data_IF_513522346082
#
_entry.id   IF_513522346082
#
_cell.length_a   1.000
_cell.length_b   1.000
_cell.length_c   1.000
_cell.angle_alpha   90.00
_cell.angle_beta   90.00
_cell.angle_gamma   90.00
#
_symmetry.space_group_name_H-M   'P 1'
#
loop_
_entity.id
_entity.type
_entity.pdbx_description
1 polymer ?
#
# COMPACT_ATOMS: atom_id res chain seq x y z
N UNK A 1 -19.32 14.96 4.81
CA UNK A 1 -20.32 14.65 3.36
C UNK A 1 -22.03 14.41 3.78
N UNK A 2 -22.79 14.95 2.72
CA UNK A 2 -24.07 14.79 2.70
C UNK A 2 -24.46 13.58 1.99
N UNK A 3 -24.66 12.58 2.74
CA UNK A 3 -24.92 11.00 2.58
C UNK A 3 -26.60 10.97 1.87
N UNK A 4 -27.06 12.10 1.14
CA UNK A 4 -28.03 12.02 0.08
C UNK A 4 -27.64 12.64 -1.39
N UNK A 5 -26.33 12.48 -1.36
CA UNK A 5 -25.28 12.63 -2.48
C UNK A 5 -24.88 11.25 -2.86
N UNK A 6 -24.59 10.54 -4.04
CA UNK A 6 -24.70 9.70 -4.03
C UNK A 6 -23.47 9.04 -3.97
N UNK A 7 -22.52 9.99 -3.82
CA UNK A 7 -20.98 9.84 -4.03
C UNK A 7 -19.58 10.69 -3.36
N UNK A 8 -18.81 10.81 -3.37
CA UNK A 8 -17.97 11.78 -2.80
C UNK A 8 -17.85 12.60 -3.60
N UNK A 9 -17.88 12.61 -5.04
CA UNK A 9 -18.03 13.92 -6.30
C UNK A 9 -19.05 15.10 -6.43
N UNK A 10 -19.58 13.72 -6.35
CA UNK A 10 -21.27 14.78 -6.20
C UNK A 10 -20.89 15.44 -4.85
N UNK A 11 -20.96 15.20 -3.88
CA UNK A 11 -20.26 16.06 -2.39
C UNK A 11 -19.30 17.43 -2.91
N UNK A 12 -18.70 17.04 -3.23
CA UNK A 12 -17.44 18.29 -4.43
C UNK A 12 -17.80 19.25 -5.05
N UNK A 13 -18.91 18.70 -6.15
CA UNK A 13 -19.46 19.19 -6.93
C UNK A 13 -20.36 20.03 -6.31
N UNK A 14 -21.38 19.80 -5.39
CA UNK A 14 -22.47 20.66 -4.82
C UNK A 14 -21.80 21.35 -3.73
N UNK A 15 -20.94 21.05 -2.80
CA UNK A 15 -20.51 22.19 -2.38
C UNK A 15 -19.47 23.32 -2.94
N UNK A 16 -18.88 23.04 -4.41
CA UNK A 16 -18.36 24.58 -5.51
C UNK A 16 -19.72 24.79 -5.89
N UNK A 17 -20.47 24.54 -6.31
CA UNK A 17 -21.28 24.74 -6.88
C UNK A 17 -22.26 25.90 -5.16
N UNK A 18 -22.74 26.06 -4.53
CA UNK A 18 -22.68 26.40 -3.40
C UNK A 18 -22.24 27.63 -2.87
N UNK A 19 -20.78 27.34 -3.08
CA UNK A 19 -19.80 28.39 -3.28
C UNK A 19 -19.36 29.68 -3.90
N UNK A 20 -19.69 28.65 -5.20
CA UNK A 20 -19.10 30.05 -6.80
C UNK A 20 -20.49 30.10 -7.16
N UNK A 21 -21.61 29.46 -7.26
CA UNK A 21 -22.67 29.40 -8.04
C UNK A 21 -22.49 28.70 -9.22
N UNK A 22 -23.05 29.08 -10.63
CA UNK A 22 -22.66 28.33 -11.80
C UNK A 22 -21.78 28.32 -12.13
N UNK A 23 -20.58 28.67 -11.92
CA UNK A 23 -19.26 28.41 -11.80
C UNK A 23 -18.66 27.14 -11.12
N UNK A 24 -19.32 26.50 -10.64
CA UNK A 24 -19.10 25.48 -10.06
C UNK A 24 -19.03 24.09 -10.84
N UNK A 25 -20.50 23.80 -11.59
CA UNK A 25 -21.10 22.95 -12.00
C UNK A 25 -20.26 22.81 -13.18
N UNK A 26 -19.63 24.24 -13.46
CA UNK A 26 -18.73 24.27 -15.11
C UNK A 26 -17.34 23.35 -14.91
N UNK A 27 -16.80 22.85 -13.47
CA UNK A 27 -15.68 22.09 -13.12
C UNK A 27 -15.83 20.30 -13.76
N UNK A 28 -16.76 19.89 -13.89
CA UNK A 28 -17.27 18.91 -14.60
C UNK A 28 -16.57 18.44 -16.08
N UNK A 29 -16.55 19.99 -16.72
CA UNK A 29 -16.79 20.14 -18.26
C UNK A 29 -15.17 19.30 -18.65
N UNK A 30 -15.67 18.27 -19.41
CA UNK A 30 -15.11 17.21 -20.24
C UNK A 30 -14.04 16.41 -19.53
N UNK A 31 -14.66 16.01 -18.02
CA UNK A 31 -14.12 14.53 -17.55
C UNK A 31 -15.66 13.86 -17.28
N UNK A 32 -15.42 12.82 -17.09
CA UNK A 32 -16.26 11.27 -16.34
C UNK A 32 -15.69 11.19 -14.87
N UNK A 33 -17.26 10.02 -14.41
CA UNK A 33 -16.89 9.76 -13.29
C UNK A 33 -16.16 8.32 -13.41
N UNK A 34 -15.86 7.84 -14.55
CA UNK A 34 -15.05 7.08 -14.56
C UNK A 34 -13.18 6.92 -14.34
N UNK A 35 -13.00 8.32 -15.17
CA UNK A 35 -11.62 8.68 -15.23
C UNK A 35 -11.09 9.35 -14.09
N UNK A 36 -12.65 10.26 -13.55
CA UNK A 36 -12.57 10.62 -11.75
C UNK A 36 -11.84 9.61 -10.92
N UNK A 37 -12.71 8.71 -11.10
CA UNK A 37 -12.65 7.39 -9.86
C UNK A 37 -11.45 6.42 -10.06
N UNK A 38 -10.95 6.38 -11.44
CA UNK A 38 -9.74 5.86 -11.38
C UNK A 38 -8.71 6.68 -11.55
N UNK A 39 -8.81 7.96 -11.28
CA UNK A 39 -7.41 8.84 -11.19
C UNK A 39 -7.45 9.19 -9.48
N UNK A 40 -8.40 9.08 -8.73
CA UNK A 40 -8.75 9.32 -7.39
C UNK A 40 -8.18 8.13 -6.60
N UNK A 41 -8.21 6.45 -6.85
CA UNK A 41 -7.92 5.88 -6.93
C UNK A 41 -6.27 5.60 -6.75
N UNK A 42 -5.78 6.08 -8.08
CA UNK A 42 -4.14 5.86 -8.28
C UNK A 42 -3.61 6.88 -7.38
N UNK A 43 -4.04 8.13 -6.98
CA UNK A 43 -3.47 9.13 -6.13
C UNK A 43 -3.94 8.51 -4.45
N UNK A 44 -4.64 8.02 -4.28
CA UNK A 44 -4.94 7.17 -2.71
C UNK A 44 -4.16 6.29 -2.47
N UNK A 45 -3.75 5.47 -3.51
CA UNK A 45 -3.10 3.86 -3.49
C UNK A 45 -1.59 4.78 -3.65
N UNK A 46 -0.99 5.72 -3.98
CA UNK A 46 0.11 5.92 -3.71
C UNK A 46 0.40 6.27 -2.75
N UNK A 47 -0.19 7.45 -1.90
CA UNK A 47 -0.27 7.79 -0.41
C UNK A 47 -0.46 7.15 0.36
N UNK A 48 -1.29 6.11 0.28
CA UNK A 48 -1.59 4.70 1.42
C UNK A 48 -0.06 3.99 1.43
N UNK A 49 0.22 3.41 0.08
CA UNK A 49 1.44 2.78 -0.05
C UNK A 49 2.80 3.10 0.66
N UNK A 50 3.06 5.14 0.36
CA UNK A 50 3.52 5.10 1.33
C UNK A 50 3.85 5.19 2.49
N UNK A 51 2.94 5.31 2.91
CA UNK A 51 2.44 5.85 4.83
C UNK A 51 2.72 4.29 5.31
N UNK A 52 2.03 3.25 4.15
CA UNK A 52 2.78 1.87 5.15
C UNK A 52 4.03 1.77 4.68
N UNK A 53 4.47 1.59 3.83
CA UNK A 53 6.05 1.55 3.79
C UNK A 53 6.84 1.73 4.75
N UNK A 54 6.64 3.29 5.20
CA UNK A 54 7.38 3.80 6.43
C UNK A 54 7.02 2.96 7.33
N UNK A 55 5.89 2.66 7.72
CA UNK A 55 5.51 1.88 8.94
C UNK A 55 6.74 0.70 9.15
N UNK A 56 5.67 -0.22 7.83
CA UNK A 56 6.79 -1.18 7.57
C UNK A 56 8.61 -1.18 7.93
N UNK A 57 9.14 -0.37 7.37
CA UNK A 57 10.15 0.19 7.58
C UNK A 57 11.04 0.32 8.37
N UNK A 58 10.21 0.96 9.63
CA UNK A 58 9.90 1.20 10.96
C UNK A 58 9.75 -0.13 11.98
N UNK A 59 9.20 -1.07 11.27
CA UNK A 59 8.96 -2.39 12.23
C UNK A 59 10.61 -2.75 11.52
N UNK A 60 10.58 -2.91 10.51
CA UNK A 60 11.93 -3.88 9.88
C UNK A 60 13.21 -3.43 10.90
N UNK A 61 13.29 -1.79 10.74
CA UNK A 61 14.57 -1.17 11.76
C UNK A 61 14.60 -1.71 13.05
N UNK A 62 13.53 -1.64 13.77
CA UNK A 62 13.44 -2.06 15.11
C UNK A 62 13.65 -3.13 15.34
N UNK A 63 13.37 -4.06 14.77
CA UNK A 63 14.05 -5.41 14.87
C UNK A 63 15.19 -6.09 14.76
N UNK A 64 15.80 -5.16 13.64
CA UNK A 64 17.44 -5.28 13.20
C UNK A 64 18.10 -4.62 14.32
N UNK A 65 17.66 -3.31 15.02
CA UNK A 65 17.77 -2.91 16.78
C UNK A 65 18.20 -3.91 17.35
N UNK A 66 17.34 -4.75 17.50
CA UNK A 66 16.83 -5.35 18.58
C UNK A 66 18.23 -6.89 18.32
N UNK A 67 18.19 -7.22 16.83
CA UNK A 67 19.09 -8.49 16.69
C UNK A 67 20.99 -7.86 16.56
N UNK A 68 21.26 -6.53 16.66
CA UNK A 68 22.50 -6.10 17.16
C UNK A 68 22.68 -5.53 18.12
N UNK A 69 21.93 -5.41 19.23
CA UNK A 69 21.93 -5.58 20.98
C UNK A 69 22.38 -6.38 21.42
N UNK A 70 23.07 -6.34 22.75
CA UNK A 70 23.58 -7.49 23.03
C UNK A 70 23.23 -8.88 23.45
N UNK A 71 21.87 -8.74 23.73
CA UNK A 71 20.71 -10.25 23.57
C UNK A 71 21.16 -10.74 22.45
N UNK A 72 21.53 -10.02 20.93
CA UNK A 72 21.24 -10.65 19.94
C UNK A 72 22.03 -12.19 19.56
N UNK A 73 22.94 -11.97 20.26
CA UNK A 73 23.91 -13.11 20.28
C UNK A 73 23.45 -14.17 21.36
N UNK A 74 22.18 -13.87 22.00
CA UNK A 74 21.90 -15.44 22.82
C UNK A 74 21.17 -16.13 21.89
N UNK A 75 21.82 -17.07 22.69
CA UNK A 75 21.00 -18.84 21.34
C UNK A 75 20.11 -19.51 22.10
N UNK A 76 19.28 -19.24 20.92
CA UNK A 76 17.29 -19.55 21.19
C UNK A 76 17.49 -21.09 20.57
N UNK A 77 16.75 -21.75 21.17
CA UNK A 77 15.81 -23.02 20.01
C UNK A 77 15.32 -22.36 18.61
N UNK A 78 15.86 -22.74 17.70
CA UNK A 78 15.26 -22.86 16.17
C UNK A 78 14.08 -23.88 16.20
N UNK A 79 13.03 -24.12 16.11
CA UNK A 79 12.05 -25.24 16.05
C UNK A 79 11.59 -25.48 14.56
N UNK A 80 11.70 -27.20 14.03
CA UNK A 80 10.85 -27.34 12.84
C UNK A 80 9.68 -28.22 13.30
N UNK A 81 9.24 -28.08 12.60
CA UNK A 81 7.58 -28.99 13.61
C UNK A 81 7.15 -28.75 14.50
N UNK A 82 7.53 -27.22 15.13
CA UNK A 82 7.46 -26.88 16.60
C UNK A 82 7.88 -27.84 17.42
N UNK A 83 9.24 -28.83 16.91
CA UNK A 83 9.84 -29.26 17.62
C UNK A 83 11.67 -28.68 17.94
N UNK A 84 12.08 -28.47 18.81
CA UNK A 84 13.33 -28.25 18.66
C UNK A 84 14.49 -28.91 18.17
N UNK A 85 14.90 -27.79 16.85
CA UNK A 85 15.46 -28.38 15.97
C UNK A 85 17.55 -28.56 16.31
N UNK A 86 17.96 -26.84 15.87
CA UNK A 86 19.40 -26.66 16.52
C UNK A 86 18.94 -25.12 17.32
N UNK A 87 20.06 -25.11 17.79
CA UNK A 87 20.34 -22.96 18.77
C UNK A 87 21.19 -22.20 17.43
N UNK A 88 20.41 -21.29 17.21
CA UNK A 88 20.49 -20.14 16.13
C UNK A 88 20.28 -18.95 17.11
N UNK A 89 21.36 -17.93 16.86
CA UNK A 89 21.29 -16.46 17.42
C UNK A 89 19.77 -15.86 17.48
N UNK A 90 19.28 -15.29 18.59
CA UNK A 90 18.20 -14.48 18.47
C UNK A 90 18.12 -13.21 17.63
N UNK A 91 19.58 -13.08 16.99
CA UNK A 91 19.59 -11.93 16.18
C UNK A 91 19.03 -12.45 14.80
N UNK A 92 19.41 -13.44 14.54
CA UNK A 92 19.32 -14.81 13.31
C UNK A 92 17.61 -14.61 12.80
N UNK A 93 17.13 -15.10 14.10
CA UNK A 93 15.70 -15.05 14.00
C UNK A 93 14.91 -13.73 13.71
N UNK A 94 14.94 -12.73 14.71
CA UNK A 94 14.28 -11.37 14.31
C UNK A 94 15.09 -10.64 13.07
N UNK A 95 16.06 -11.19 12.34
CA UNK A 95 16.80 -11.04 10.76
C UNK A 95 16.01 -11.57 9.85
N UNK A 96 15.11 -12.82 10.12
CA UNK A 96 14.74 -13.56 9.18
C UNK A 96 13.03 -12.45 8.65
N UNK A 97 12.12 -12.27 9.58
CA UNK A 97 11.37 -11.14 9.92
C UNK A 97 11.83 -9.97 9.20
N UNK A 98 12.38 -9.24 9.48
CA UNK A 98 13.24 -8.30 9.21
C UNK A 98 13.39 -8.03 7.26
N UNK A 99 13.96 -9.07 7.09
CA UNK A 99 13.71 -9.45 5.65
C UNK A 99 12.98 -9.50 4.93
N UNK A 100 11.92 -10.13 5.79
CA UNK A 100 10.70 -10.25 5.24
C UNK A 100 10.04 -9.19 4.86
N UNK A 101 9.88 -8.24 5.62
CA UNK A 101 9.33 -6.91 5.56
C UNK A 101 9.76 -5.85 4.66
N UNK A 102 11.47 -5.96 4.78
CA UNK A 102 12.12 -4.97 3.75
C UNK A 102 11.90 -5.37 2.36
N UNK A 103 11.33 -7.07 1.80
CA UNK A 103 11.07 -7.20 0.81
C UNK A 103 9.40 -7.00 0.43
N UNK A 104 8.73 -6.38 1.61
CA UNK A 104 7.54 -6.09 1.17
C UNK A 104 7.71 -4.68 1.30
N UNK A 105 8.52 -4.15 1.63
CA UNK A 105 8.34 -2.47 1.52
C UNK A 105 9.25 -2.48 -0.01
N UNK A 106 9.92 -3.03 -0.39
CA UNK A 106 10.09 -2.92 -1.99
C UNK A 106 9.23 -3.16 -2.76
N UNK A 107 8.69 -3.92 -2.60
CA UNK A 107 7.37 -4.39 -3.43
C UNK A 107 6.06 -2.94 -3.83
N UNK A 108 6.18 -2.66 -2.37
CA UNK A 108 4.94 -1.29 -2.00
C UNK A 108 5.60 -0.29 -3.16
N UNK A 109 7.09 0.11 -2.90
CA UNK A 109 8.00 1.08 -4.09
C UNK A 109 8.02 0.57 -5.64
N UNK A 110 8.05 -0.39 -5.79
CA UNK A 110 7.66 -1.10 -7.01
C UNK A 110 6.00 -0.56 -7.75
N UNK A 111 4.94 -0.85 -6.74
CA UNK A 111 3.93 -0.76 -7.33
C UNK A 111 3.88 0.99 -7.24
N UNK A 112 4.09 1.27 -6.30
CA UNK A 112 3.80 2.79 -6.52
C UNK A 112 4.71 3.58 -7.64
N UNK A 113 6.09 3.26 -7.97
CA UNK A 113 6.33 3.40 -9.49
C UNK A 113 5.46 3.35 -10.79
N UNK A 114 5.07 1.99 -10.34
CA UNK A 114 3.90 1.58 -11.49
C UNK A 114 2.62 2.44 -11.61
N UNK A 115 2.33 2.35 -10.71
CA UNK A 115 0.60 3.72 -10.62
C UNK A 115 1.13 5.05 -11.40
N UNK A 116 2.23 5.49 -11.10
CA UNK A 116 2.91 6.76 -11.11
C UNK A 116 3.20 6.92 -12.85
N UNK A 117 2.97 6.06 -13.28
CA UNK A 117 3.76 6.07 -15.14
C UNK A 117 2.63 6.85 -15.93
N UNK A 118 1.12 6.38 -15.55
CA UNK A 118 0.05 7.24 -16.21
C UNK A 118 -0.82 7.53 -15.54
N UNK A 119 -1.23 9.00 -15.60
CA UNK A 119 -2.49 9.50 -15.24
C UNK A 119 -4.19 9.18 -16.29
N UNK A 120 -4.74 8.60 -15.42
CA UNK A 120 -6.41 8.34 -16.19
C UNK A 120 -6.88 9.47 -16.38
N UNK A 121 -6.48 10.58 -15.89
CA UNK A 121 -7.46 12.09 -16.25
C UNK A 121 -7.17 12.13 -17.48
N UNK A 122 -8.45 12.84 -17.87
CA UNK A 122 -8.79 13.26 -19.76
C UNK A 122 -9.28 11.92 -20.72
N UNK A 123 -9.21 10.63 -19.84
CA UNK A 123 -9.95 9.96 -20.47
C UNK A 123 -11.44 9.80 -20.88
N UNK A 124 -12.55 10.95 -20.10
CA UNK A 124 -13.55 11.09 -20.04
C UNK A 124 -14.23 8.98 -19.91
N UNK A 125 -14.95 9.18 -20.42
CA UNK A 125 -16.09 8.32 -20.14
C UNK A 125 -15.69 6.65 -20.06
N UNK A 126 -14.76 6.80 -21.33
CA UNK A 126 -14.50 5.73 -22.24
C UNK A 126 -13.51 5.74 -23.55
N UNK A 127 -14.17 6.97 -24.36
CA UNK A 127 -13.17 7.35 -25.36
C UNK A 127 -12.36 8.38 -25.15
N UNK A 128 -12.00 8.97 -24.12
CA UNK A 128 -11.58 10.41 -24.37
C UNK A 128 -12.69 11.68 -24.10
N UNK A 129 -11.83 12.63 -23.99
CA UNK A 129 -12.79 13.76 -24.08
C UNK A 129 -12.57 14.42 -25.22
N UNK A 130 -14.08 15.02 -25.83
CA UNK A 130 -14.37 15.81 -27.10
C UNK A 130 -13.30 16.74 -27.12
N UNK A 131 -13.31 17.66 -25.71
CA UNK A 131 -12.56 18.92 -25.88
C UNK A 131 -11.07 18.36 -25.81
N UNK A 132 -10.63 19.59 -26.35
CA UNK A 132 -9.09 20.01 -26.64
C UNK A 132 -8.19 19.99 -25.18
N UNK A 133 -8.55 18.78 -24.41
CA UNK A 133 -7.49 18.97 -23.06
C UNK A 133 -6.01 18.79 -22.97
N UNK A 134 -5.03 19.58 -22.34
CA UNK A 134 -3.74 19.47 -21.92
C UNK A 134 -3.38 18.36 -21.61
N UNK A 135 -3.67 16.53 -21.70
CA UNK A 135 -3.74 15.60 -20.49
C UNK A 135 -2.02 15.89 -20.11
N UNK A 136 -1.30 16.21 -20.45
CA UNK A 136 0.31 16.27 -20.40
C UNK A 136 0.54 17.33 -18.88
N UNK A 137 -0.26 18.30 -19.28
CA UNK A 137 -0.52 19.15 -17.72
C UNK A 137 -0.86 18.80 -17.08
N UNK A 138 -2.29 17.90 -16.93
CA UNK A 138 -2.83 17.43 -15.98
C UNK A 138 -1.80 16.03 -15.17
N UNK A 139 -1.29 15.42 -16.18
CA UNK A 139 -0.25 14.60 -15.64
C UNK A 139 0.35 14.97 -14.67
N UNK A 140 1.40 16.27 -15.23
CA UNK A 140 2.47 16.39 -14.53
C UNK A 140 1.92 16.99 -13.24
N UNK A 141 0.71 18.05 -13.07
CA UNK A 141 0.10 18.61 -11.91
C UNK A 141 0.19 17.70 -10.78
N UNK A 142 -0.42 16.42 -11.23
CA UNK A 142 -0.66 15.24 -10.25
C UNK A 142 0.32 13.98 -10.38
N UNK A 143 1.69 14.62 -10.54
CA UNK A 143 2.88 13.77 -10.47
C UNK A 143 2.98 12.67 -11.12
N UNK A 144 2.10 12.25 -12.42
CA UNK A 144 2.13 11.12 -13.14
C UNK A 144 3.81 11.60 -13.87
N UNK A 145 4.06 10.33 -14.44
CA UNK A 145 5.36 10.90 -16.13
C UNK A 145 4.50 11.31 -17.19
N UNK A 146 2.90 10.75 -17.84
CA UNK A 146 2.54 10.75 -18.82
C UNK A 146 1.01 10.47 -19.02
N UNK A 147 0.40 11.07 -19.63
CA UNK A 147 -1.00 10.85 -19.57
C UNK A 147 -1.52 9.38 -20.20
N UNK A 148 -2.45 8.33 -19.60
CA UNK A 148 -2.32 6.94 -20.21
C UNK A 148 -2.87 6.70 -21.76
N UNK A 149 -1.87 5.85 -22.50
CA UNK A 149 -2.28 5.99 -23.81
C UNK A 149 -3.38 5.57 -24.68
N UNK A 150 -4.05 4.62 -23.79
CA UNK A 150 -5.24 4.06 -24.04
C UNK A 150 -6.28 4.33 -23.16
N UNK A 151 -7.79 5.07 -23.68
CA UNK A 151 -8.70 5.93 -23.09
C UNK A 151 -9.61 4.64 -21.89
N UNK A 152 -9.67 3.53 -22.94
CA UNK A 152 -10.47 2.31 -22.52
C UNK A 152 -9.87 1.77 -21.22
N UNK A 153 -8.95 1.49 -21.51
CA UNK A 153 -7.74 1.00 -20.04
C UNK A 153 -7.58 1.84 -18.90
N UNK A 154 -7.28 3.14 -19.39
CA UNK A 154 -7.49 4.39 -18.13
C UNK A 154 -8.44 4.28 -17.40
N UNK A 155 -9.70 3.99 -17.67
CA UNK A 155 -11.29 3.68 -17.29
C UNK A 155 -11.31 2.39 -16.45
N UNK A 156 -11.06 1.27 -17.09
CA UNK A 156 -11.30 -0.24 -16.79
C UNK A 156 -10.41 -0.41 -15.92
N UNK A 157 -8.80 -0.21 -15.70
CA UNK A 157 -7.53 -0.70 -15.01
C UNK A 157 -8.03 -0.92 -13.55
N UNK A 158 -7.83 -2.00 -12.90
CA UNK A 158 -7.95 -2.28 -11.75
C UNK A 158 -6.86 -3.08 -11.03
N UNK A 159 -5.66 -2.93 -12.12
CA UNK A 159 -4.49 -3.81 -11.64
C UNK A 159 -3.84 -3.62 -10.32
N UNK A 160 -3.47 -1.97 -10.20
CA UNK A 160 -3.16 -1.87 -8.84
C UNK A 160 -3.67 -1.15 -7.34
N UNK A 161 -5.32 -1.95 -7.72
CA UNK A 161 -6.01 -1.98 -6.46
C UNK A 161 -5.85 -3.55 -6.66
N UNK A 162 -5.75 -4.58 -7.47
CA UNK A 162 -5.58 -5.81 -7.61
C UNK A 162 -4.20 -6.48 -6.79
N UNK A 163 -3.30 -5.42 -7.36
CA UNK A 163 -1.55 -5.55 -6.49
C UNK A 163 -1.78 -5.04 -5.04
N UNK A 164 -2.51 -4.39 -5.37
CA UNK A 164 -2.06 -3.82 -3.75
C UNK A 164 -2.62 -4.17 -2.87
N UNK A 165 -3.71 -5.49 -2.69
CA UNK A 165 -4.46 -6.51 -2.04
C UNK A 165 -3.82 -7.78 -1.79
N UNK A 166 -3.00 -7.98 -3.09
CA UNK A 166 -1.94 -9.03 -2.84
C UNK A 166 -0.62 -8.33 -2.19
N UNK A 167 -0.23 -7.80 -2.01
CA UNK A 167 1.17 -7.10 -1.21
C UNK A 167 0.61 -7.26 0.24
N UNK A 168 -1.20 -6.35 0.39
CA UNK A 168 -1.57 -6.82 1.95
C UNK A 168 -1.67 -7.59 2.72
N UNK A 169 -2.08 -8.90 1.80
CA UNK A 169 -1.85 -10.21 2.20
C UNK A 169 -0.74 -10.51 2.51
N UNK A 170 0.40 -10.35 2.00
CA UNK A 170 1.96 -11.14 1.67
C UNK A 170 2.25 -10.06 2.83
N UNK A 171 1.67 -9.31 3.33
CA UNK A 171 2.20 -8.70 4.26
C UNK A 171 1.70 -8.90 5.54
N UNK A 172 0.93 -9.12 5.23
CA UNK A 172 -0.41 -10.17 6.49
C UNK A 172 0.10 -11.01 7.06
N UNK A 173 0.54 -12.06 6.20
CA UNK A 173 0.77 -13.18 6.27
C UNK A 173 2.39 -13.37 7.13
N UNK A 174 3.36 -12.61 6.55
CA UNK A 174 4.49 -11.80 6.99
C UNK A 174 4.23 -11.29 8.68
N UNK A 175 3.86 -10.79 8.84
CA UNK A 175 3.29 -10.26 10.25
C UNK A 175 2.64 -10.98 11.08
N UNK A 176 1.85 -11.86 10.76
CA UNK A 176 1.45 -13.08 11.59
C UNK A 176 2.64 -14.41 11.91
N UNK A 177 3.42 -14.10 11.02
CA UNK A 177 4.94 -15.22 11.16
C UNK A 177 5.42 -14.81 12.35
N UNK A 178 5.92 -13.30 12.51
CA UNK A 178 5.96 -12.77 13.30
C UNK A 178 5.14 -12.58 14.68
N UNK A 179 4.39 -12.54 14.75
CA UNK A 179 3.27 -12.36 15.74
C UNK A 179 3.73 -14.11 16.23
N UNK A 180 3.65 -14.91 15.80
CA UNK A 180 3.41 -15.80 16.36
C UNK A 180 5.14 -16.59 16.83
N UNK A 181 5.96 -16.16 16.30
CA UNK A 181 7.37 -16.29 16.73
C UNK A 181 7.33 -15.27 18.25
N UNK A 182 7.12 -14.03 18.42
CA UNK A 182 6.81 -13.71 19.28
C UNK A 182 5.93 -14.38 21.04
N UNK A 183 4.43 -14.90 20.16
CA UNK A 183 3.62 -15.21 21.26
C UNK A 183 5.25 -16.64 21.79
N UNK A 184 4.99 -17.40 20.59
CA UNK A 184 5.60 -18.56 21.25
C UNK A 184 6.87 -18.67 22.16
N UNK A 185 7.76 -17.19 21.60
CA UNK A 185 8.97 -16.83 22.56
C UNK A 185 8.76 -16.08 23.59
N UNK A 186 7.30 -16.16 24.04
CA UNK A 186 6.92 -15.42 25.38
C UNK A 186 6.51 -16.05 26.64
N UNK A 187 6.23 -17.82 26.26
CA UNK A 187 5.70 -18.48 26.79
C UNK A 187 6.96 -19.03 27.94
N UNK A 188 6.57 -18.83 29.24
CA UNK A 188 7.50 -19.46 29.93
C UNK A 188 8.02 -20.55 29.56
N UNK A 189 9.53 -21.14 29.98
CA UNK A 189 9.74 -22.33 29.20
C UNK A 189 9.66 -23.69 29.68
N UNK A 190 8.51 -23.97 29.37
CA UNK A 190 8.09 -25.38 29.77
C UNK A 190 8.97 -26.25 30.28
N UNK A 191 9.19 -25.78 31.46
CA UNK A 191 10.33 -27.37 32.61
C UNK A 191 9.83 -28.25 31.92
N UNK A 192 10.67 -29.09 31.25
CA UNK A 192 10.95 -30.02 30.64
C UNK A 192 11.48 -30.52 31.62
N UNK A 193 10.53 -30.99 32.77
CA UNK A 193 10.92 -32.16 34.06
C UNK A 193 11.53 -33.26 33.22
N UNK A 194 12.19 -33.41 32.92
CA UNK A 194 13.69 -34.26 33.77
C UNK A 194 15.08 -34.11 33.61
N UNK A 195 15.75 -34.01 34.25
CA UNK A 195 17.19 -34.62 34.32
C UNK A 195 16.55 -35.87 35.12
N UNK A 196 17.56 -36.64 34.46
CA UNK A 196 17.92 -37.81 34.14
C UNK A 196 18.79 -38.73 32.94
#
# INVERSE_FOLDING_TARGET
LDPALEDVHMNVEATLTTRLGPVGEKLHTGRSRNDQVATDLALYLRDALTVIQGEVLAVAAALLEQASAPGGKETVPASTHLQGAQRVHRAQLLQVHASRLLADAGRMGDLRYRISEYSPLGAGAVAGSSLPLDRAYTARLLGFRAPHPNSVEATSDRDPGAEALFLFALLGAHASGLAEELVLGSDPPVRSGRAR
#
